data_IF_972238093421
#
_entry.id   IF_972238093421
#
_cell.length_a   1.000
_cell.length_b   1.000
_cell.length_c   1.000
_cell.angle_alpha   90.00
_cell.angle_beta   90.00
_cell.angle_gamma   90.00
#
_symmetry.space_group_name_H-M   'P 1'
#
loop_
_entity.id
_entity.type
_entity.pdbx_description
1 polymer ?
#
# COMPACT_ATOMS: atom_id res chain seq x y z
N UNK A 1 3.97 43.72 63.37
CA UNK A 1 3.70 42.46 63.34
C UNK A 1 3.31 41.64 61.95
N UNK A 2 2.86 42.72 61.06
CA UNK A 2 1.31 41.82 60.47
C UNK A 2 2.29 41.82 58.76
N UNK A 3 3.07 42.75 58.98
CA UNK A 3 4.55 42.41 57.59
C UNK A 3 4.90 41.66 57.32
N UNK A 4 5.69 40.88 58.86
CA UNK A 4 6.63 39.84 58.73
C UNK A 4 5.65 38.78 58.13
N UNK A 5 4.34 38.04 58.45
CA UNK A 5 3.77 37.05 57.83
C UNK A 5 3.47 37.04 56.37
N UNK A 6 3.03 38.08 55.74
CA UNK A 6 2.94 38.68 54.50
C UNK A 6 4.16 38.28 53.65
N UNK A 7 5.28 38.17 54.42
CA UNK A 7 6.40 38.00 53.30
C UNK A 7 6.78 36.41 53.16
N UNK A 8 6.75 35.95 54.64
CA UNK A 8 7.20 34.47 54.52
C UNK A 8 5.88 33.67 53.81
N UNK A 9 4.62 34.24 53.33
CA UNK A 9 3.79 33.59 52.79
C UNK A 9 3.89 33.77 51.16
N UNK A 10 4.65 34.96 50.93
CA UNK A 10 4.84 35.11 49.14
C UNK A 10 6.20 34.68 49.04
N UNK A 11 6.96 34.05 50.15
CA UNK A 11 8.45 33.23 49.68
C UNK A 11 7.52 31.29 49.01
N UNK A 12 6.52 31.27 50.19
CA UNK A 12 6.08 29.91 50.28
C UNK A 12 5.53 29.79 49.03
N UNK A 13 4.96 30.83 48.16
CA UNK A 13 4.01 30.72 46.64
C UNK A 13 5.01 31.42 45.98
N UNK A 14 6.17 31.61 46.01
CA UNK A 14 7.13 31.40 44.68
C UNK A 14 7.78 30.01 44.94
N UNK A 15 8.24 29.76 45.82
CA UNK A 15 8.70 28.26 45.58
C UNK A 15 7.65 26.74 45.34
N UNK A 16 6.70 27.01 45.93
CA UNK A 16 5.55 26.04 44.83
C UNK A 16 4.84 26.64 43.40
N UNK A 17 5.26 27.88 43.00
CA UNK A 17 4.67 28.13 41.81
C UNK A 17 6.20 27.96 40.73
N UNK A 18 7.10 27.95 41.51
CA UNK A 18 8.48 27.31 40.57
C UNK A 18 8.22 25.71 40.37
N UNK A 19 7.79 25.25 41.85
CA UNK A 19 7.83 23.45 41.47
C UNK A 19 6.59 23.49 40.41
N UNK A 20 5.67 23.92 40.36
CA UNK A 20 4.52 23.51 39.54
C UNK A 20 5.26 24.02 38.12
N UNK A 21 5.65 24.88 38.02
CA UNK A 21 6.53 25.52 36.18
C UNK A 21 7.42 24.09 35.86
N UNK A 22 8.01 24.40 37.05
CA UNK A 22 9.33 22.33 36.70
C UNK A 22 8.37 21.54 36.32
N UNK A 23 7.45 21.02 36.89
CA UNK A 23 6.44 20.04 36.70
C UNK A 23 5.35 19.95 35.39
N UNK A 24 4.63 21.57 34.80
CA UNK A 24 4.40 21.75 33.68
C UNK A 24 5.34 21.62 32.47
N UNK A 25 6.93 21.96 32.52
CA UNK A 25 7.20 21.94 31.67
C UNK A 25 8.08 20.72 31.57
N UNK A 26 7.81 19.93 32.25
CA UNK A 26 8.40 18.29 32.20
C UNK A 26 7.52 17.80 31.78
N UNK A 27 5.97 18.12 32.11
CA UNK A 27 4.54 17.38 31.01
C UNK A 27 4.83 17.79 30.13
N UNK A 28 4.76 18.69 29.58
CA UNK A 28 4.59 19.47 28.29
C UNK A 28 5.66 18.69 27.30
N UNK A 29 7.22 18.51 27.61
CA UNK A 29 7.74 18.01 27.12
C UNK A 29 7.49 16.55 26.68
N UNK A 30 6.96 15.77 28.01
CA UNK A 30 6.92 14.28 27.73
C UNK A 30 5.70 14.17 26.53
N UNK A 31 4.76 15.29 26.55
CA UNK A 31 3.55 15.51 25.61
C UNK A 31 4.01 15.47 24.17
N UNK A 32 5.16 16.46 24.19
CA UNK A 32 5.32 16.69 22.95
C UNK A 32 5.84 15.40 22.00
N UNK A 33 6.80 15.06 22.94
CA UNK A 33 7.86 13.97 22.85
C UNK A 33 6.92 12.49 22.52
N UNK A 34 5.72 12.47 23.02
CA UNK A 34 4.45 11.08 22.40
C UNK A 34 4.20 11.86 21.53
N UNK A 35 3.88 13.08 21.11
CA UNK A 35 3.06 13.34 20.03
C UNK A 35 3.75 13.15 18.55
N UNK A 36 5.17 13.49 18.77
CA UNK A 36 6.22 13.03 17.94
C UNK A 36 6.01 12.16 17.12
N UNK A 37 5.92 10.73 18.48
CA UNK A 37 6.39 9.50 18.03
C UNK A 37 4.94 9.01 17.31
N UNK A 38 3.80 9.84 17.87
CA UNK A 38 2.17 9.16 17.18
C UNK A 38 2.73 9.77 15.51
N UNK A 39 2.82 10.84 15.50
CA UNK A 39 2.86 11.26 14.32
C UNK A 39 4.12 10.71 13.14
N UNK A 40 4.84 10.79 13.74
CA UNK A 40 6.03 9.61 12.73
C UNK A 40 5.23 8.11 12.69
N UNK A 41 4.41 7.62 13.57
CA UNK A 41 3.84 6.29 13.49
C UNK A 41 3.05 5.99 12.24
N UNK A 42 1.86 7.40 12.39
CA UNK A 42 0.85 7.79 11.41
C UNK A 42 1.33 7.93 10.29
N UNK A 43 2.50 8.67 10.12
CA UNK A 43 3.34 9.05 8.78
C UNK A 43 3.75 7.49 8.09
N UNK A 44 4.03 6.82 8.84
CA UNK A 44 4.68 5.12 8.38
C UNK A 44 3.48 4.53 7.86
N UNK A 45 2.57 4.50 9.04
CA UNK A 45 1.43 3.77 8.29
C UNK A 45 0.56 4.25 7.13
N UNK A 46 0.58 5.29 7.14
CA UNK A 46 -0.10 5.94 6.04
C UNK A 46 0.97 6.21 4.65
N UNK A 47 1.68 6.02 4.26
CA UNK A 47 2.61 5.64 3.64
C UNK A 47 2.50 4.06 3.37
N UNK A 48 2.04 2.98 4.24
CA UNK A 48 2.35 1.89 3.90
C UNK A 48 1.24 1.54 3.37
N UNK A 49 -0.34 2.08 3.64
CA UNK A 49 -1.51 1.74 3.31
C UNK A 49 -1.58 2.71 1.93
N UNK A 50 -1.09 3.75 1.68
CA UNK A 50 -1.14 4.40 0.48
C UNK A 50 -0.30 3.50 -0.40
N UNK A 51 0.73 2.95 -0.21
CA UNK A 51 1.58 1.96 -1.74
C UNK A 51 0.49 0.62 -1.81
N UNK A 52 -0.18 0.44 -0.29
CA UNK A 52 -1.09 -1.08 -0.59
C UNK A 52 -2.43 -0.50 -1.30
N UNK A 53 -2.88 0.45 -1.43
CA UNK A 53 -3.80 1.02 -2.00
C UNK A 53 -3.16 1.44 -3.64
N UNK A 54 -2.03 1.49 -3.91
CA UNK A 54 -1.65 1.99 -5.12
C UNK A 54 -1.77 0.64 -5.86
N UNK A 55 -0.98 -0.57 -5.31
CA UNK A 55 -0.89 -1.84 -5.27
C UNK A 55 -2.42 -2.57 -5.97
N UNK A 56 -3.50 -2.31 -5.53
CA UNK A 56 -4.42 -2.77 -5.52
C UNK A 56 -5.28 -1.90 -6.53
N UNK A 57 -5.16 -0.87 -6.65
CA UNK A 57 -5.51 -0.23 -7.84
C UNK A 57 -5.33 -0.60 -9.67
N UNK A 58 -3.81 -1.00 -9.06
CA UNK A 58 -2.58 -1.53 -10.34
C UNK A 58 -3.49 -3.26 -10.56
N UNK A 59 -3.52 -3.84 -9.72
CA UNK A 59 -4.44 -5.74 -10.05
C UNK A 59 -5.84 -5.01 -10.45
N UNK A 60 -6.50 -3.80 -9.92
CA UNK A 60 -8.04 -4.05 -10.53
C UNK A 60 -7.52 -3.18 -12.10
N UNK A 61 -7.02 -2.50 -11.98
CA UNK A 61 -7.01 -1.74 -13.78
C UNK A 61 -6.18 -2.62 -14.44
N UNK A 62 -5.61 -3.72 -14.08
CA UNK A 62 -4.87 -4.46 -15.07
C UNK A 62 -6.47 -5.93 -15.29
N UNK A 63 -7.26 -6.13 -14.51
CA UNK A 63 -8.38 -7.48 -14.49
C UNK A 63 -9.21 -6.87 -15.29
N UNK A 64 -9.75 -5.13 -15.48
CA UNK A 64 -10.63 -4.68 -16.05
C UNK A 64 -10.44 -4.31 -17.37
N UNK A 65 -8.83 -4.25 -17.33
CA UNK A 65 -8.27 -4.36 -18.58
C UNK A 65 -8.01 -5.45 -19.59
N UNK A 66 -8.05 -6.66 -19.04
CA UNK A 66 -8.33 -8.12 -19.50
C UNK A 66 -9.61 -8.53 -19.42
N UNK A 67 -10.36 -8.09 -19.17
CA UNK A 67 -11.99 -8.33 -18.92
C UNK A 67 -12.82 -7.68 -20.73
N UNK A 68 -12.05 -6.10 -20.59
CA UNK A 68 -12.51 -5.79 -21.57
C UNK A 68 -11.61 -5.91 -22.84
N UNK A 69 -11.06 -6.53 -22.34
CA UNK A 69 -9.81 -7.18 -24.14
C UNK A 69 -10.80 -8.37 -24.63
N UNK A 70 -10.62 -9.22 -23.58
CA UNK A 70 -11.76 -10.72 -23.40
C UNK A 70 -12.98 -10.27 -24.42
N UNK A 71 -14.01 -9.28 -23.73
CA UNK A 71 -15.29 -9.07 -24.52
C UNK A 71 -14.95 -8.66 -25.26
N UNK A 72 -13.95 -7.53 -25.61
CA UNK A 72 -14.31 -6.98 -27.32
C UNK A 72 -13.79 -8.04 -28.70
N UNK A 73 -12.93 -8.82 -28.01
CA UNK A 73 -11.89 -9.77 -28.73
C UNK A 73 -12.61 -11.31 -28.72
N UNK A 74 -14.16 -11.42 -27.89
CA UNK A 74 -14.70 -12.54 -28.05
C UNK A 74 -14.59 -13.75 -29.50
N UNK A 75 -14.70 -12.82 -30.73
CA UNK A 75 -15.07 -13.45 -32.08
C UNK A 75 -13.31 -13.50 -32.54
N UNK A 76 -13.63 -15.12 -32.91
CA UNK A 76 -11.93 -15.12 -33.75
C UNK A 76 -12.26 -15.02 -34.91
N UNK A 77 -13.49 -14.63 -35.64
CA UNK A 77 -13.33 -14.26 -37.06
C UNK A 77 -12.70 -12.83 -37.74
N UNK A 78 -12.68 -11.92 -36.73
CA UNK A 78 -11.90 -11.05 -36.82
C UNK A 78 -9.96 -11.02 -37.45
N UNK A 79 -10.11 -10.44 -38.82
CA UNK A 79 -8.85 -9.98 -39.27
C UNK A 79 -7.93 -9.57 -38.67
N UNK A 80 -7.54 -9.55 -37.09
CA UNK A 80 -6.71 -9.00 -36.16
C UNK A 80 -5.33 -9.57 -36.20
N UNK A 81 -4.72 -9.17 -36.08
CA UNK A 81 -2.95 -9.43 -35.83
C UNK A 81 -2.75 -10.14 -34.59
N UNK A 82 -3.69 -11.40 -34.17
CA UNK A 82 -3.09 -11.67 -33.31
C UNK A 82 -1.81 -11.80 -32.13
N UNK A 83 -0.97 -12.26 -33.28
CA UNK A 83 0.69 -11.82 -32.87
C UNK A 83 1.07 -10.84 -32.32
N UNK A 84 0.56 -9.58 -32.78
CA UNK A 84 0.87 -8.30 -32.29
C UNK A 84 0.32 -7.73 -31.23
N UNK A 85 -1.34 -8.32 -30.92
CA UNK A 85 -2.43 -8.15 -29.81
C UNK A 85 -1.45 -9.22 -28.61
N UNK A 86 -1.40 -10.53 -28.83
CA UNK A 86 -0.74 -11.24 -27.61
C UNK A 86 0.72 -10.48 -26.99
N UNK A 87 1.49 -10.09 -27.95
CA UNK A 87 2.56 -9.14 -27.20
C UNK A 87 2.39 -8.05 -26.66
N UNK A 88 1.14 -6.78 -26.73
CA UNK A 88 0.98 -5.75 -26.15
C UNK A 88 0.36 -6.71 -24.81
N UNK A 89 -0.59 -7.43 -24.69
CA UNK A 89 -0.95 -8.39 -23.50
C UNK A 89 0.12 -8.87 -22.71
N UNK A 90 1.12 -9.61 -23.16
CA UNK A 90 2.05 -9.68 -22.81
C UNK A 90 3.00 -8.75 -22.12
N UNK A 91 2.97 -7.53 -23.01
CA UNK A 91 4.24 -6.91 -21.89
C UNK A 91 3.33 -5.66 -20.96
N UNK A 92 2.09 -6.00 -21.43
CA UNK A 92 0.95 -5.42 -19.86
C UNK A 92 0.98 -5.96 -18.81
N UNK A 93 1.00 -7.39 -19.40
CA UNK A 93 1.28 -8.27 -18.25
C UNK A 93 2.53 -8.28 -16.94
N UNK A 94 3.33 -8.05 -17.78
CA UNK A 94 4.61 -8.50 -17.60
C UNK A 94 4.80 -7.17 -16.47
N UNK A 95 4.47 -5.65 -17.04
CA UNK A 95 5.02 -4.47 -16.89
C UNK A 95 3.76 -4.80 -15.31
N UNK A 96 2.51 -5.30 -15.15
CA UNK A 96 1.84 -5.49 -13.54
C UNK A 96 2.47 -5.76 -12.57
N UNK A 97 3.16 -7.44 -13.24
CA UNK A 97 3.10 -8.44 -12.42
C UNK A 97 4.77 -7.59 -11.65
N UNK A 98 5.40 -7.10 -12.12
CA UNK A 98 6.72 -6.84 -11.47
C UNK A 98 6.43 -5.08 -10.11
N UNK A 99 5.21 -4.95 -10.48
CA UNK A 99 4.43 -3.82 -9.70
C UNK A 99 3.73 -4.47 -8.34
N UNK A 100 3.75 -6.06 -8.98
CA UNK A 100 2.84 -6.06 -7.17
C UNK A 100 3.70 -7.02 -6.31
N UNK A 101 3.10 -7.12 -5.61
CA UNK A 101 3.88 -8.51 -4.51
C UNK A 101 3.18 -9.86 -4.71
N UNK A 102 4.31 -11.04 -4.28
CA UNK A 102 3.51 -12.21 -4.39
C UNK A 102 2.04 -12.52 -4.27
N UNK A 103 1.15 -12.06 -3.49
CA UNK A 103 0.00 -12.69 -3.17
C UNK A 103 -0.77 -11.89 -4.49
N UNK A 104 -1.04 -10.82 -4.99
CA UNK A 104 -1.39 -9.86 -6.12
C UNK A 104 -1.36 -10.61 -7.38
N UNK A 105 0.48 -10.93 -7.49
CA UNK A 105 0.87 -11.83 -8.36
C UNK A 105 -0.21 -13.21 -9.06
N UNK A 106 -0.22 -13.92 -7.65
CA UNK A 106 -0.73 -15.31 -7.55
C UNK A 106 -2.47 -15.20 -7.66
N UNK A 107 -2.92 -13.73 -7.75
CA UNK A 107 -4.55 -13.87 -8.03
C UNK A 107 -4.68 -13.51 -9.28
N UNK A 108 -3.65 -12.83 -10.47
CA UNK A 108 -3.49 -12.55 -11.44
C UNK A 108 -3.17 -13.99 -12.37
N UNK A 109 -2.48 -14.31 -11.87
CA UNK A 109 -1.96 -15.98 -12.90
C UNK A 109 -3.43 -16.98 -12.50
N UNK A 110 -3.95 -16.78 -11.72
CA UNK A 110 -5.06 -17.97 -11.04
C UNK A 110 -6.05 -17.12 -12.14
N UNK A 111 -6.24 -15.72 -12.46
CA UNK A 111 -7.50 -15.52 -13.42
C UNK A 111 -6.92 -15.89 -14.78
N UNK A 112 -5.63 -15.86 -15.04
CA UNK A 112 -4.79 -15.90 -16.16
C UNK A 112 -5.38 -17.51 -16.57
N UNK A 113 -4.99 -18.05 -15.97
CA UNK A 113 -4.82 -19.72 -15.66
C UNK A 113 -6.58 -20.37 -16.03
N UNK A 114 -7.35 -19.61 -14.77
CA UNK A 114 -8.93 -20.20 -15.02
C UNK A 114 -9.99 -19.53 -16.41
N UNK A 115 -9.23 -17.96 -17.00
CA UNK A 115 -9.48 -17.98 -18.30
C UNK A 115 -8.86 -18.73 -19.91
N UNK A 116 -7.82 -19.79 -19.28
CA UNK A 116 -7.59 -20.75 -20.06
C UNK A 116 -6.64 -19.59 -21.26
N UNK A 117 -6.23 -18.58 -20.56
CA UNK A 117 -4.80 -17.72 -21.26
C UNK A 117 -3.83 -17.98 -21.30
N UNK A 118 -3.01 -18.87 -20.15
CA UNK A 118 -1.71 -19.23 -20.46
C UNK A 118 -1.67 -20.88 -20.49
N UNK A 119 -2.71 -21.67 -21.24
CA UNK A 119 -2.86 -22.50 -21.63
C UNK A 119 -2.92 -22.69 -22.82
N UNK A 120 -1.44 -23.57 -23.95
CA UNK A 120 -0.81 -23.75 -25.20
C UNK A 120 -2.27 -23.82 -25.93
N UNK A 121 -3.37 -24.36 -25.95
CA UNK A 121 -4.70 -25.20 -25.75
C UNK A 121 -5.53 -23.92 -26.68
N UNK A 122 -4.98 -22.77 -26.40
CA UNK A 122 -5.89 -21.17 -27.00
C UNK A 122 -5.93 -20.84 -27.66
N UNK A 123 -6.91 -20.53 -28.36
CA UNK A 123 -6.72 -19.18 -29.72
C UNK A 123 -5.63 -18.06 -29.33
N UNK A 124 -5.77 -17.74 -27.98
CA UNK A 124 -5.32 -16.32 -27.85
C UNK A 124 -4.09 -16.87 -26.19
N UNK A 125 -3.29 -16.64 -26.30
CA UNK A 125 -2.07 -16.87 -25.35
C UNK A 125 -1.14 -15.91 -24.80
N UNK A 126 -0.92 -16.47 -23.04
CA UNK A 126 -0.05 -15.01 -22.63
C UNK A 126 1.00 -16.28 -22.00
N UNK A 127 1.99 -15.63 -22.76
CA UNK A 127 3.38 -16.54 -22.32
C UNK A 127 3.61 -16.11 -21.08
N UNK A 128 4.16 -16.50 -19.78
CA UNK A 128 4.73 -15.82 -18.61
C UNK A 128 6.49 -16.23 -18.77
N UNK A 129 6.90 -16.65 -19.95
CA UNK A 129 8.23 -17.38 -19.56
C UNK A 129 9.21 -16.04 -19.07
N UNK A 130 9.19 -14.40 -19.35
CA UNK A 130 9.72 -13.44 -18.73
C UNK A 130 8.98 -12.60 -17.94
N UNK A 131 7.94 -13.18 -17.49
CA UNK A 131 7.42 -12.91 -16.17
C UNK A 131 8.14 -12.66 -14.74
N UNK A 132 8.32 -11.65 -14.12
CA UNK A 132 8.91 -11.96 -12.83
C UNK A 132 7.93 -12.55 -12.03
N UNK A 133 8.31 -13.72 -11.42
CA UNK A 133 7.17 -14.62 -10.98
C UNK A 133 8.13 -14.46 -9.06
N UNK A 134 8.75 -14.21 -9.39
CA UNK A 134 9.39 -14.10 -8.03
C UNK A 134 8.59 -13.95 -7.10
N UNK A 135 8.22 -14.75 -5.50
CA UNK A 135 7.34 -14.36 -4.28
C UNK A 135 5.60 -15.04 -4.76
N UNK A 136 5.57 -15.48 -5.98
CA UNK A 136 4.42 -16.07 -6.35
C UNK A 136 3.98 -16.97 -5.30
N UNK A 137 3.32 -17.13 -4.74
CA UNK A 137 2.03 -18.46 -3.62
C UNK A 137 1.13 -19.21 -4.30
N UNK A 138 1.51 -20.05 -5.07
CA UNK A 138 0.40 -20.65 -5.89
C UNK A 138 0.48 -21.98 -5.09
N UNK A 139 -0.03 -21.64 -3.68
CA UNK A 139 -0.53 -22.74 -3.05
C UNK A 139 -1.32 -24.29 -3.64
N UNK A 140 -0.79 -24.88 -2.96
CA UNK A 140 -1.96 -26.42 -3.00
C UNK A 140 -2.90 -26.20 -2.88
N UNK A 141 -3.99 -26.21 -3.79
CA UNK A 141 -5.26 -26.01 -3.80
C UNK A 141 -5.54 -27.98 -3.62
#
# INVERSE_FOLDING_TARGET
>A
MIGLLTIAVAVVQLYIASQQRERDLFLANETRVKDLEITEKNHQQALFLANEQTKDTILNDYLDFLAGFLEKHTDKSSNLNWAAISSIVEFKTFAVLDQLDGKRKSHIIKALYNARLIQSDNWFFVSLAYANLTEVELGHA
#
